data_IF_819607701457
#
_entry.id   IF_819607701457
#
_cell.length_a   1.000
_cell.length_b   1.000
_cell.length_c   1.000
_cell.angle_alpha   90.00
_cell.angle_beta   90.00
_cell.angle_gamma   90.00
#
_symmetry.space_group_name_H-M   'P 1'
#
loop_
_entity.id
_entity.type
_entity.pdbx_description
1 polymer ?
#
# COMPACT_ATOMS: atom_id res chain seq x y z
N UNK A 1 17.20 6.68 -1.61
CA UNK A 1 16.59 5.50 -2.60
C UNK A 1 15.62 5.57 -2.62
N UNK A 2 14.93 5.66 -4.01
CA UNK A 2 13.45 5.87 -4.83
C UNK A 2 12.60 4.58 -4.22
N UNK A 3 11.53 5.11 -3.67
CA UNK A 3 10.16 4.06 -3.45
C UNK A 3 9.82 3.32 -4.84
N UNK A 4 10.67 2.32 -4.67
CA UNK A 4 9.76 1.58 -6.21
C UNK A 4 8.77 1.08 -5.96
N UNK A 5 7.72 0.64 -6.75
CA UNK A 5 6.60 0.16 -6.66
C UNK A 5 6.53 -1.18 -5.91
N UNK A 6 7.23 -2.19 -6.36
CA UNK A 6 7.50 -3.58 -5.26
C UNK A 6 7.81 -3.04 -3.52
N UNK A 7 8.52 -2.06 -2.91
CA UNK A 7 9.17 -1.83 -2.14
C UNK A 7 7.48 -0.94 -1.40
N UNK A 8 7.04 -0.46 -2.07
CA UNK A 8 5.45 0.30 -1.74
C UNK A 8 4.46 -1.06 -1.17
N UNK A 9 4.05 -1.96 -2.90
CA UNK A 9 3.27 -2.94 -2.57
C UNK A 9 4.15 -4.08 -1.44
N UNK A 10 5.13 -4.34 -1.15
CA UNK A 10 5.26 -5.67 0.05
C UNK A 10 5.12 -4.56 1.78
N UNK A 11 4.95 -3.56 1.52
CA UNK A 11 3.99 -2.71 2.83
C UNK A 11 2.60 -3.29 2.89
N UNK A 12 2.13 -2.95 1.96
CA UNK A 12 0.67 -3.72 1.99
C UNK A 12 0.63 -5.19 2.56
N UNK A 13 1.25 -5.87 1.53
CA UNK A 13 1.45 -7.58 1.84
C UNK A 13 1.64 -7.79 3.44
N UNK A 14 2.81 -6.79 4.10
CA UNK A 14 3.06 -6.76 5.53
C UNK A 14 2.05 -6.90 6.19
N UNK A 15 1.15 -5.45 5.89
CA UNK A 15 0.25 -4.82 6.58
C UNK A 15 -1.44 -6.35 7.12
N UNK A 16 -1.36 -7.02 5.70
CA UNK A 16 -2.67 -7.67 5.24
C UNK A 16 -1.85 -9.10 6.04
N UNK A 17 -0.50 -9.35 5.71
CA UNK A 17 -0.21 -10.73 6.89
C UNK A 17 -0.26 -10.54 8.21
N UNK A 18 -0.43 -9.34 8.93
CA UNK A 18 -0.72 -8.81 10.39
C UNK A 18 -2.13 -9.31 10.69
N UNK A 19 -2.85 -8.64 9.42
CA UNK A 19 -4.53 -8.05 9.92
C UNK A 19 -5.59 -8.47 8.80
N UNK A 20 -5.24 -9.42 7.77
CA UNK A 20 -5.77 -10.10 7.04
C UNK A 20 -6.18 -9.01 5.66
N UNK A 21 -6.58 -9.66 4.78
CA UNK A 21 -6.75 -9.02 3.50
C UNK A 21 -8.52 -8.40 3.20
N UNK A 22 -9.26 -8.32 4.14
CA UNK A 22 -10.56 -8.05 4.71
C UNK A 22 -10.75 -6.70 4.22
N UNK A 23 -9.99 -5.81 4.87
CA UNK A 23 -10.11 -4.05 4.57
C UNK A 23 -9.29 -3.39 3.96
N UNK A 24 -9.83 -3.14 2.61
CA UNK A 24 -8.22 -2.36 2.11
C UNK A 24 -7.51 -1.38 2.46
N UNK A 25 -9.06 -0.39 2.50
CA UNK A 25 -8.89 1.41 2.97
C UNK A 25 -7.73 1.08 4.40
N UNK A 26 -8.07 0.31 5.50
CA UNK A 26 -7.47 0.01 6.52
C UNK A 26 -5.90 -0.19 6.05
N UNK A 27 -5.62 -0.85 5.01
CA UNK A 27 -4.10 -1.91 4.83
C UNK A 27 -3.84 -0.51 3.95
N UNK A 28 -4.21 -0.15 3.05
CA UNK A 28 -3.55 0.87 2.46
C UNK A 28 -2.86 2.15 3.36
N UNK A 29 -4.33 2.64 4.67
CA UNK A 29 -3.99 3.46 5.10
C UNK A 29 -2.63 3.48 6.17
N UNK A 30 -2.67 2.20 6.62
CA UNK A 30 -1.26 1.85 7.53
C UNK A 30 -0.10 1.41 6.87
N UNK A 31 -0.08 0.99 5.32
CA UNK A 31 0.96 1.09 4.45
C UNK A 31 1.69 2.51 4.59
N UNK A 32 1.01 3.45 4.08
CA UNK A 32 1.15 4.99 3.72
C UNK A 32 1.59 5.34 5.11
N UNK A 33 1.11 5.27 6.18
CA UNK A 33 1.94 6.04 7.62
C UNK A 33 2.85 4.77 7.89
N UNK A 34 3.32 3.94 7.34
CA UNK A 34 4.65 3.21 7.40
C UNK A 34 5.84 3.68 6.66
N UNK A 35 5.42 3.68 5.93
CA UNK A 35 6.56 4.43 4.46
C UNK A 35 6.74 5.71 4.87
N UNK A 36 5.62 6.48 5.12
CA UNK A 36 5.62 8.17 5.44
C UNK A 36 6.88 8.15 6.95
N UNK A 37 6.37 7.18 7.74
CA UNK A 37 7.58 7.37 8.57
C UNK A 37 9.12 6.79 8.78
N UNK A 38 9.05 5.65 7.71
CA UNK A 38 10.39 5.41 6.70
C UNK A 38 11.49 5.94 6.40
N UNK A 39 10.40 6.39 5.86
CA UNK A 39 11.00 7.86 4.19
C UNK A 39 11.42 8.83 4.73
N UNK A 40 10.45 9.37 6.00
CA UNK A 40 10.47 10.42 6.06
C UNK A 40 9.80 11.84 5.08
N UNK A 41 8.31 10.96 4.50
CA UNK A 41 7.52 11.83 4.01
C UNK A 41 6.83 12.80 4.92
N UNK A 42 7.05 13.88 4.82
CA UNK A 42 6.33 15.37 5.64
C UNK A 42 5.51 15.92 4.88
N UNK A 43 5.56 15.90 3.36
CA UNK A 43 4.22 16.95 2.65
C UNK A 43 2.79 15.87 2.54
N UNK A 44 1.44 16.27 2.90
CA UNK A 44 0.88 15.81 2.41
C UNK A 44 0.66 14.97 0.71
N UNK A 45 0.92 16.09 -0.02
CA UNK A 45 1.51 15.74 -1.45
C UNK A 45 1.75 14.09 -2.00
N UNK A 46 2.81 14.70 -1.22
CA UNK A 46 3.83 12.52 -1.03
C UNK A 46 2.74 11.54 -0.52
N UNK A 47 2.15 12.42 0.50
CA UNK A 47 1.21 11.17 1.24
C UNK A 47 -0.07 10.43 -0.04
N UNK A 48 -0.76 11.32 -0.54
CA UNK A 48 -1.51 11.57 -1.34
C UNK A 48 -1.00 10.73 -2.76
N UNK A 49 0.00 11.17 -3.08
CA UNK A 49 0.75 10.52 -4.04
C UNK A 49 1.21 9.05 -3.93
N UNK A 50 1.86 8.59 -2.55
CA UNK A 50 1.47 7.24 -2.38
C UNK A 50 0.86 6.64 -2.34
N UNK A 51 -0.47 7.37 -1.70
CA UNK A 51 -2.20 6.55 -1.44
C UNK A 51 -2.18 6.29 -3.15
N UNK A 52 -2.37 7.21 -3.90
CA UNK A 52 -2.91 6.91 -5.57
C UNK A 52 -2.35 5.85 -5.79
N UNK A 53 -0.69 5.42 -5.94
CA UNK A 53 -0.16 4.64 -6.32
C UNK A 53 -0.01 3.37 -5.77
N UNK A 54 -0.31 3.38 -4.17
CA UNK A 54 -0.91 2.07 -4.30
C UNK A 54 -2.18 1.51 -4.32
N UNK A 55 -3.28 2.36 -4.29
CA UNK A 55 -4.31 2.47 -4.64
C UNK A 55 -4.73 1.51 -6.11
N UNK A 56 -3.82 2.03 -7.19
CA UNK A 56 -3.90 1.92 -8.61
C UNK A 56 -3.07 0.38 -8.08
N UNK A 57 -1.42 0.14 -7.39
CA UNK A 57 -0.86 -1.07 -7.39
C UNK A 57 -2.11 -2.14 -6.57
N UNK A 58 -2.71 -2.40 -5.94
CA UNK A 58 -3.96 -2.86 -5.32
C UNK A 58 -5.08 -3.42 -6.61
N UNK A 59 -5.63 -2.47 -7.23
CA UNK A 59 -6.04 -2.51 -8.77
C UNK A 59 -5.39 -3.85 -9.76
N UNK A 60 -3.96 -3.16 -9.89
CA UNK A 60 -3.32 -3.95 -10.59
C UNK A 60 -2.89 -5.73 -10.10
N UNK A 61 -2.15 -5.93 -8.81
CA UNK A 61 -1.79 -7.04 -8.33
C UNK A 61 -2.92 -7.79 -7.76
N UNK A 62 -3.74 -7.09 -7.26
CA UNK A 62 -4.81 -7.60 -6.22
C UNK A 62 -5.93 -8.51 -6.99
N UNK A 63 -6.02 -7.77 -8.29
CA UNK A 63 -7.14 -8.25 -9.23
C UNK A 63 -5.89 -9.70 -10.03
N UNK A 64 -5.01 -9.13 -10.36
CA UNK A 64 -4.15 -10.57 -10.69
C UNK A 64 -4.03 -11.57 -10.07
N UNK A 65 -3.83 -11.45 -8.83
CA UNK A 65 -4.03 -12.22 -7.69
C UNK A 65 -5.44 -13.60 -7.63
N UNK A 66 -6.19 -13.07 -8.20
CA UNK A 66 -7.57 -13.61 -8.04
C UNK A 66 -7.99 -13.21 -6.72
N UNK A 67 -7.51 -12.64 -5.73
CA UNK A 67 -7.94 -12.57 -4.29
C UNK A 67 -9.19 -12.13 -3.75
N UNK A 68 -10.31 -11.27 -5.11
CA UNK A 68 -11.61 -11.39 -5.22
C UNK A 68 -13.02 -12.13 -5.41
N UNK A 69 -12.08 -13.82 -6.35
CA UNK A 69 -13.03 -15.04 -6.65
C UNK A 69 -12.92 -16.17 -5.29
N UNK A 70 -13.75 -15.82 -4.58
CA UNK A 70 -13.91 -16.63 -3.71
C UNK A 70 -15.08 -16.43 -2.98
#
# INVERSE_FOLDING_TARGET
>A
MKLTNDTIWRAVQDQAALFGWGDREALIAKAVNRLCKRHHLKTDGEREELRGRLDMLWIDRADAAGAFHG
#
